data_IF_810844148329
#
_entry.id   IF_810844148329
#
_cell.length_a   1.000
_cell.length_b   1.000
_cell.length_c   1.000
_cell.angle_alpha   90.00
_cell.angle_beta   90.00
_cell.angle_gamma   90.00
#
_symmetry.space_group_name_H-M   'P 1'
#
loop_
_entity.id
_entity.type
_entity.pdbx_description
1 polymer ?
#
# COMPACT_ATOMS: atom_id res chain seq x y z
N UNK A 1 -20.02 -7.85 5.74
CA UNK A 1 -19.14 -6.45 5.59
C UNK A 1 -17.95 -6.72 6.82
N UNK A 2 -16.48 -7.20 6.37
CA UNK A 2 -15.31 -7.24 7.42
C UNK A 2 -15.82 -6.37 7.96
N UNK A 3 -14.98 -6.00 9.65
CA UNK A 3 -14.91 -5.38 10.63
C UNK A 3 -13.60 -4.33 10.24
N UNK A 4 -12.77 -4.79 9.28
CA UNK A 4 -11.83 -3.53 8.64
C UNK A 4 -12.31 -3.11 7.52
N UNK A 5 -13.66 -3.32 6.66
CA UNK A 5 -14.33 -2.14 5.76
C UNK A 5 -14.71 -0.96 6.57
N UNK A 6 -15.54 -1.60 7.61
CA UNK A 6 -16.14 -0.63 8.33
C UNK A 6 -15.20 0.36 9.16
N UNK A 7 -14.04 0.02 9.05
CA UNK A 7 -13.21 0.82 9.88
C UNK A 7 -11.94 1.91 8.91
N UNK A 8 -11.89 0.97 7.48
CA UNK A 8 -11.08 1.29 6.44
C UNK A 8 -11.56 3.07 6.37
N UNK A 9 -10.62 3.70 5.65
CA UNK A 9 -11.09 4.93 5.04
C UNK A 9 -12.02 4.64 3.55
N UNK A 10 -12.64 5.51 3.52
CA UNK A 10 -12.71 5.93 1.87
C UNK A 10 -11.82 5.91 0.97
N UNK A 11 -11.45 5.69 -0.38
CA UNK A 11 -10.36 6.12 -1.03
C UNK A 11 -9.90 7.23 -1.29
N UNK A 12 -10.82 8.30 -1.41
CA UNK A 12 -10.95 9.56 -1.04
C UNK A 12 -10.40 10.29 -0.17
N UNK A 13 -10.93 9.80 0.83
CA UNK A 13 -10.58 10.40 2.33
C UNK A 13 -8.92 9.73 2.89
N UNK A 14 -8.92 8.47 2.39
CA UNK A 14 -6.96 7.73 2.00
C UNK A 14 -6.23 8.58 1.06
N UNK A 15 -6.55 8.88 0.40
CA UNK A 15 -6.25 10.02 -0.78
C UNK A 15 -5.46 11.08 -0.23
N UNK A 16 -6.87 11.82 0.13
CA UNK A 16 -6.62 13.46 1.21
C UNK A 16 -5.76 13.42 2.35
N UNK A 17 -6.00 11.99 3.29
CA UNK A 17 -4.61 11.75 3.77
C UNK A 17 -3.38 11.54 3.94
N UNK A 18 -3.16 11.11 2.37
CA UNK A 18 -1.81 11.15 2.20
C UNK A 18 -0.80 12.02 1.73
N UNK A 19 -1.79 13.16 1.61
CA UNK A 19 -1.17 14.67 0.70
C UNK A 19 -0.84 15.65 2.00
N UNK A 20 -1.18 15.24 3.57
CA UNK A 20 -0.64 15.61 4.25
C UNK A 20 0.39 15.44 4.50
N UNK A 21 1.47 16.52 4.98
CA UNK A 21 2.45 16.23 5.62
C UNK A 21 2.67 15.29 7.03
N UNK A 22 2.84 14.35 7.32
CA UNK A 22 3.22 13.44 7.98
C UNK A 22 4.46 13.28 8.23
N UNK A 23 4.78 13.48 9.98
CA UNK A 23 6.04 12.86 10.59
C UNK A 23 5.46 11.28 11.27
N UNK A 24 6.51 10.29 11.06
CA UNK A 24 7.55 10.19 9.83
C UNK A 24 7.03 10.24 9.05
N UNK A 25 8.08 10.72 7.79
CA UNK A 25 7.44 10.54 6.41
C UNK A 25 7.33 9.51 5.93
N UNK A 26 6.14 8.83 5.22
CA UNK A 26 5.17 7.68 4.28
C UNK A 26 6.44 7.89 3.01
N UNK A 27 6.24 6.12 2.96
CA UNK A 27 7.44 6.62 1.73
C UNK A 27 6.44 5.94 0.71
N UNK A 28 5.63 6.07 0.41
CA UNK A 28 4.67 6.53 -0.97
C UNK A 28 3.74 7.78 -0.29
N UNK A 29 3.53 8.44 -1.59
CA UNK A 29 2.32 9.98 -1.23
C UNK A 29 1.40 9.81 -2.36
N UNK A 30 1.11 8.69 -3.05
CA UNK A 30 -0.18 8.67 -4.04
C UNK A 30 -0.77 7.70 -4.37
N UNK A 31 -2.16 7.17 -4.35
CA UNK A 31 -2.73 6.31 -4.68
C UNK A 31 -1.97 5.33 -5.42
N UNK A 32 -1.74 5.51 -6.27
CA UNK A 32 -1.01 5.00 -7.31
C UNK A 32 0.74 4.17 -6.70
N UNK A 33 1.54 5.22 -6.26
CA UNK A 33 2.41 4.46 -5.62
C UNK A 33 2.46 3.54 -4.43
N UNK A 34 0.90 3.82 -3.43
CA UNK A 34 0.60 2.79 -2.70
C UNK A 34 0.47 1.65 -3.01
N UNK A 35 -0.38 1.76 -4.48
CA UNK A 35 -1.00 0.42 -5.40
C UNK A 35 0.23 -0.91 -5.50
N UNK A 36 1.30 -0.04 -6.21
CA UNK A 36 2.39 -0.64 -6.60
C UNK A 36 3.32 -1.29 -5.07
N UNK A 37 3.57 -0.20 -3.96
CA UNK A 37 4.22 -0.95 -2.90
C UNK A 37 3.19 -1.69 -2.78
N UNK A 38 1.78 -2.03 -2.60
CA UNK A 38 1.17 -3.15 -1.73
C UNK A 38 1.18 -4.51 -2.91
N UNK A 39 1.05 -4.30 -4.28
CA UNK A 39 1.50 -5.42 -5.34
C UNK A 39 2.53 -5.97 -4.67
N UNK A 40 3.72 -5.37 -4.83
CA UNK A 40 5.61 -5.84 -4.65
C UNK A 40 5.18 -6.32 -2.81
N UNK A 41 4.45 -6.10 -1.86
CA UNK A 41 4.23 -6.47 -0.55
C UNK A 41 3.46 -8.16 -0.58
N UNK A 42 2.44 -8.27 -1.66
CA UNK A 42 1.38 -9.35 -2.27
C UNK A 42 2.13 -10.31 -2.84
N UNK A 43 2.99 -9.51 -3.87
CA UNK A 43 3.83 -10.72 -4.35
C UNK A 43 5.02 -10.94 -4.45
N UNK A 44 5.79 -10.73 -3.57
CA UNK A 44 6.91 -10.66 -3.07
C UNK A 44 7.29 -11.56 -2.35
N UNK A 45 8.50 -11.40 -1.46
CA UNK A 45 9.10 -12.49 -0.37
C UNK A 45 8.25 -12.40 0.80
N UNK A 46 7.51 -13.29 1.23
CA UNK A 46 6.75 -12.89 2.22
C UNK A 46 7.16 -12.28 3.56
N UNK A 47 6.83 -11.00 4.12
CA UNK A 47 6.85 -10.18 5.51
C UNK A 47 6.68 -11.32 6.32
N UNK A 48 7.37 -11.74 8.02
CA UNK A 48 7.29 -12.53 9.02
C UNK A 48 5.98 -11.42 9.66
N UNK A 49 5.96 -10.38 9.99
CA UNK A 49 5.04 -9.31 10.64
C UNK A 49 4.49 -8.39 9.42
N UNK A 50 3.49 -8.29 9.28
CA UNK A 50 2.45 -7.05 8.17
C UNK A 50 2.73 -5.71 8.72
N UNK A 51 3.43 -5.62 10.07
CA UNK A 51 3.55 -4.03 10.51
C UNK A 51 5.03 -3.77 9.92
N UNK A 52 5.98 -4.82 9.42
CA UNK A 52 7.42 -4.80 8.63
C UNK A 52 7.24 -3.73 7.72
N UNK A 53 5.70 -3.77 6.70
CA UNK A 53 5.77 -2.99 5.88
C UNK A 53 4.58 -2.20 5.74
N UNK A 54 3.42 -2.68 6.50
CA UNK A 54 2.48 -1.20 6.82
C UNK A 54 2.43 -0.42 7.07
N UNK A 55 3.54 -0.40 8.69
CA UNK A 55 3.94 0.94 9.13
C UNK A 55 4.89 2.02 7.93
N UNK A 56 5.78 1.45 7.68
CA UNK A 56 6.74 2.55 7.08
C UNK A 56 5.76 3.05 5.86
N UNK A 57 5.28 1.76 5.28
CA UNK A 57 4.96 2.79 3.59
C UNK A 57 3.57 3.75 4.34
N UNK A 58 2.89 4.10 5.17
CA UNK A 58 2.41 5.05 5.66
C UNK A 58 2.90 5.60 7.15
N UNK A 59 4.37 5.67 6.94
CA UNK A 59 4.69 6.68 8.11
C UNK A 59 4.53 6.30 9.47
N UNK A 60 3.71 5.43 9.92
CA UNK A 60 2.87 4.89 11.38
C UNK A 60 3.79 4.15 12.25
N UNK A 61 3.85 4.32 13.48
CA UNK A 61 4.99 3.61 14.48
C UNK A 61 4.43 2.22 14.58
N UNK A 62 5.48 2.09 15.00
CA UNK A 62 5.62 -0.06 15.53
C UNK A 62 4.89 -1.08 16.30
N UNK A 63 4.13 0.49 17.08
CA UNK A 63 3.30 0.02 18.32
C UNK A 63 2.06 1.02 17.63
N UNK A 64 1.62 1.48 16.58
CA UNK A 64 0.15 1.97 16.04
C UNK A 64 -1.09 1.26 16.38
N UNK A 65 -0.98 -0.36 16.36
CA UNK A 65 -1.89 -1.36 16.79
C UNK A 65 -2.29 -0.95 18.42
N UNK A 66 -1.15 -0.84 18.88
CA UNK A 66 -1.63 -0.71 20.43
C UNK A 66 -2.01 0.70 21.16
N UNK A 67 -1.41 1.36 20.44
CA UNK A 67 -1.43 2.70 20.94
C UNK A 67 -1.70 4.03 19.88
N UNK A 68 -2.05 3.33 18.75
CA UNK A 68 -2.80 4.64 17.66
C UNK A 68 -3.77 5.34 17.88
N UNK A 69 -3.79 6.53 17.51
CA UNK A 69 -5.09 7.31 17.16
C UNK A 69 -6.33 5.96 16.14
N UNK A 70 -7.68 7.02 16.74
CA UNK A 70 -8.66 6.09 15.39
C UNK A 70 -8.12 6.90 14.04
N UNK A 71 -7.55 7.95 13.45
CA UNK A 71 -6.99 8.01 12.52
C UNK A 71 -6.18 6.98 11.67
N UNK A 72 -4.80 6.44 12.81
CA UNK A 72 -3.85 5.43 12.61
C UNK A 72 -4.45 4.49 11.96
N UNK A 73 -5.60 3.54 12.87
CA UNK A 73 -6.08 2.73 12.61
C UNK A 73 -6.85 2.43 11.79
N UNK A 74 -7.29 3.45 11.19
CA UNK A 74 -8.61 3.50 9.87
C UNK A 74 -7.23 3.58 8.79
N UNK A 75 -5.95 4.11 8.60
CA UNK A 75 -5.17 4.36 7.99
C UNK A 75 -4.30 2.73 7.50
N UNK A 76 -4.38 1.90 8.46
CA UNK A 76 -4.05 0.52 8.99
C UNK A 76 -4.66 0.14 8.48
N UNK A 77 -6.31 -0.48 8.64
CA UNK A 77 -7.14 -1.22 7.92
C UNK A 77 -7.30 -0.66 6.84
N UNK A 78 -7.05 0.69 6.14
CA UNK A 78 -7.18 0.86 4.64
C UNK A 78 -6.05 -0.04 4.26
N UNK A 79 -4.68 -0.05 4.66
CA UNK A 79 -3.62 -0.73 3.37
C UNK A 79 -4.22 -2.45 3.58
N UNK A 80 -5.04 -3.12 4.79
CA UNK A 80 -4.95 -4.54 4.87
C UNK A 80 -6.40 -4.06 3.86
N UNK A 81 -7.44 -3.47 3.88
CA UNK A 81 -8.31 -3.73 2.55
C UNK A 81 -7.45 -3.44 1.01
N UNK A 82 -6.76 -2.90 0.89
CA UNK A 82 -5.81 -2.94 -0.27
C UNK A 82 -5.58 -4.27 -0.36
N UNK A 83 -4.63 -4.61 0.39
CA UNK A 83 -3.63 -5.57 0.40
C UNK A 83 -4.54 -6.80 0.44
N UNK A 84 -5.78 -6.92 0.37
CA UNK A 84 -6.71 -8.33 0.62
C UNK A 84 -7.33 -8.42 -0.75
N UNK A 85 -7.48 -7.00 -1.28
CA UNK A 85 -8.32 -6.72 -2.34
C UNK A 85 -7.32 -7.16 -3.49
N UNK A 86 -6.35 -6.61 -3.43
CA UNK A 86 -5.00 -7.16 -4.12
C UNK A 86 -4.81 -8.62 -4.28
N UNK A 87 -4.94 -9.12 -3.49
CA UNK A 87 -4.16 -10.61 -3.23
C UNK A 87 -5.53 -11.30 -3.74
N UNK A 88 -6.39 -11.59 -2.77
CA UNK A 88 -7.60 -11.97 -3.93
C UNK A 88 -7.91 -11.62 -5.09
N UNK A 89 -7.44 -10.85 -6.05
CA UNK A 89 -8.10 -10.28 -7.25
C UNK A 89 -6.45 -11.18 -7.92
N UNK A 90 -5.80 -11.43 -7.62
CA UNK A 90 -4.20 -12.13 -8.18
C UNK A 90 -4.43 -13.45 -7.73
N UNK A 91 -4.93 -13.80 -6.81
CA UNK A 91 -5.33 -15.35 -6.60
C UNK A 91 -6.64 -15.75 -7.46
N UNK A 92 -7.64 -15.23 -7.07
CA UNK A 92 -8.44 -15.54 -7.59
C UNK A 92 -9.19 -15.27 -9.30
N UNK A 93 -8.69 -14.21 -9.50
CA UNK A 93 -9.37 -13.82 -10.88
C UNK A 93 -8.05 -12.80 -11.33
N UNK A 94 -7.32 -13.73 -11.73
CA UNK A 94 -5.87 -12.79 -12.17
C UNK A 94 -6.07 -12.08 -13.21
N UNK A 95 -6.95 -12.30 -14.33
CA UNK A 95 -7.08 -11.44 -15.57
C UNK A 95 -8.48 -10.32 -15.07
N UNK A 96 -8.51 -10.00 -14.09
CA UNK A 96 -9.08 -8.68 -13.80
C UNK A 96 -8.17 -7.83 -12.84
N UNK A 97 -6.99 -8.37 -12.87
CA UNK A 97 -6.06 -7.53 -12.26
C UNK A 97 -5.42 -6.04 -12.88
N UNK A 98 -6.20 -4.73 -12.31
CA UNK A 98 -5.40 -3.90 -13.11
C UNK A 98 -4.78 -2.69 -12.51
N UNK A 99 -3.61 -2.39 -12.64
CA UNK A 99 -2.75 -1.33 -11.88
C UNK A 99 -3.12 -0.07 -11.49
N UNK A 100 -3.08 0.51 -10.22
CA UNK A 100 -3.80 1.63 -10.53
C UNK A 100 -3.15 2.77 -10.92
N UNK A 101 -3.04 3.46 -11.88
CA UNK A 101 -1.90 4.16 -12.26
C UNK A 101 -2.38 5.34 -12.50
N UNK A 102 -1.64 6.48 -12.09
CA UNK A 102 -2.26 8.08 -12.18
C UNK A 102 -2.17 8.04 -13.84
N UNK A 103 -3.53 9.51 -14.06
CA UNK A 103 -3.52 10.11 -15.38
C UNK A 103 -2.95 11.77 -15.79
N UNK A 104 -1.93 11.03 -16.42
CA UNK A 104 -1.08 12.35 -16.74
C UNK A 104 -1.83 13.60 -17.44
N UNK A 105 -1.53 14.91 -16.56
CA UNK A 105 -2.17 15.84 -17.41
C UNK A 105 -2.77 16.46 -18.78
N UNK A 106 -1.80 15.70 -19.65
CA UNK A 106 -2.12 15.43 -21.06
C UNK A 106 -3.27 14.51 -21.78
N UNK A 107 -3.61 13.87 -20.79
CA UNK A 107 -3.92 12.37 -21.27
C UNK A 107 -3.21 11.21 -20.77
N UNK A 108 -3.46 9.90 -20.91
CA UNK A 108 -3.19 9.08 -20.79
C UNK A 108 -2.23 8.56 -19.65
N UNK A 109 -2.23 7.41 -19.42
CA UNK A 109 -1.16 7.21 -17.95
C UNK A 109 0.16 7.13 -17.69
N UNK A 110 0.58 7.44 -16.56
CA UNK A 110 1.52 7.69 -15.81
C UNK A 110 2.35 6.62 -14.88
N UNK A 111 2.57 5.41 -15.24
CA UNK A 111 3.30 4.34 -14.45
C UNK A 111 4.15 4.66 -13.36
N UNK A 112 4.93 5.99 -13.41
CA UNK A 112 6.14 6.12 -12.78
C UNK A 112 5.59 6.11 -11.40
N UNK A 113 4.79 6.66 -10.53
CA UNK A 113 4.86 6.37 -9.73
C UNK A 113 4.04 4.91 -9.09
N UNK A 114 3.42 3.82 -9.29
CA UNK A 114 3.42 2.96 -9.48
C UNK A 114 4.89 2.04 -9.29
N UNK A 115 5.18 2.50 -10.02
CA UNK A 115 6.80 1.90 -10.40
C UNK A 115 7.44 2.07 -9.00
N UNK A 116 7.68 3.29 -8.76
CA UNK A 116 8.40 3.70 -7.97
C UNK A 116 7.99 3.27 -6.25
N UNK A 117 6.62 3.23 -5.90
CA UNK A 117 6.05 2.45 -4.75
C UNK A 117 5.99 0.87 -4.66
N UNK A 118 6.05 0.48 -5.98
CA UNK A 118 6.68 -1.02 -6.35
C UNK A 118 7.90 -1.23 -5.61
N UNK A 119 9.25 -0.34 -6.13
CA UNK A 119 10.58 -0.54 -5.81
C UNK A 119 10.75 -0.07 -4.52
N UNK A 120 9.65 0.98 -3.85
CA UNK A 120 9.90 1.19 -2.20
C UNK A 120 9.93 0.00 -1.75
N UNK A 121 8.70 -0.89 -2.13
CA UNK A 121 8.45 -2.29 -1.36
C UNK A 121 9.95 -3.23 -1.53
N UNK A 122 9.91 -3.09 -2.71
CA UNK A 122 11.17 -4.19 -2.81
C UNK A 122 12.58 -3.74 -1.73
N UNK A 123 12.86 -2.78 -1.61
CA UNK A 123 13.86 -2.07 -0.79
C UNK A 123 13.97 -2.05 0.69
N UNK A 124 12.67 -2.60 0.98
CA UNK A 124 12.18 -2.95 2.72
C UNK A 124 13.03 -4.29 2.66
N UNK A 125 13.57 -5.19 1.71
CA UNK A 125 14.02 -6.57 1.49
C UNK A 125 15.13 -7.12 0.70
N UNK A 126 15.64 -5.94 0.01
CA UNK A 126 16.23 -6.34 -1.49
C UNK A 126 16.60 -7.90 -1.52
N UNK A 127 17.39 -8.30 -0.46
CA UNK A 127 17.94 -9.16 -0.48
C UNK A 127 17.59 -10.66 -0.55
N UNK A 128 16.52 -10.69 -0.31
CA UNK A 128 15.51 -11.45 -0.64
C UNK A 128 14.64 -11.47 -1.48
N UNK A 129 14.63 -10.37 -3.01
CA UNK A 129 14.43 -10.42 -4.23
C UNK A 129 15.57 -10.70 -4.89
N UNK A 130 15.55 -12.17 -4.61
CA UNK A 130 16.41 -12.98 -5.55
C UNK A 130 16.00 -13.22 -6.58
N UNK A 131 17.13 -13.45 -8.17
CA UNK A 131 16.26 -13.89 -9.32
C UNK A 131 15.58 -15.30 -9.28
N UNK A 132 14.28 -15.17 -9.64
CA UNK A 132 13.88 -16.54 -10.15
C UNK A 132 15.30 -17.57 -11.22
N UNK A 133 16.17 -18.04 -10.60
CA UNK A 133 16.93 -19.08 -11.28
C UNK A 133 18.18 -18.10 -11.24
#
# INVERSE_FOLDING_TARGET
MSSIDDMALSDEALEAWMTVKANPRPLVRTVSALDGFVTAAVTGPRFADPQDWMCPVMGLPRDVLAKGSATDHAVFASLARIHNRINETLFDRPQDYAPRFTTKPSGGIDPRPWCQGFYAAMNLNIKRWKRLL
#
